data_IF_177079894543
#
_entry.id   IF_177079894543
#
_cell.length_a   1.000
_cell.length_b   1.000
_cell.length_c   1.000
_cell.angle_alpha   90.00
_cell.angle_beta   90.00
_cell.angle_gamma   90.00
#
_symmetry.space_group_name_H-M   'P 1'
#
loop_
_entity.id
_entity.type
_entity.pdbx_description
1 polymer ?
#
# COMPACT_ATOMS: atom_id res chain seq x y z
N UNK A 1 -6.12 -17.46 16.27
CA UNK A 1 -5.50 -16.48 16.88
C UNK A 1 -5.02 -15.07 16.10
N UNK A 2 -4.37 -15.00 14.65
CA UNK A 2 -4.33 -14.28 14.10
C UNK A 2 -5.63 -13.34 13.40
N UNK A 3 -6.68 -14.64 13.48
CA UNK A 3 -7.80 -14.08 12.28
C UNK A 3 -8.75 -13.06 13.32
N UNK A 4 -8.74 -13.29 14.60
CA UNK A 4 -9.22 -12.52 15.77
C UNK A 4 -8.31 -11.55 15.57
N UNK A 5 -7.20 -11.25 15.40
CA UNK A 5 -6.91 -9.94 16.09
C UNK A 5 -7.00 -8.82 14.54
N UNK A 6 -6.82 -9.81 13.11
CA UNK A 6 -7.41 -9.08 11.99
C UNK A 6 -8.69 -8.22 12.29
N UNK A 7 -9.51 -9.34 12.56
CA UNK A 7 -11.12 -8.68 12.89
C UNK A 7 -11.27 -7.58 13.42
N UNK A 8 -10.68 -7.62 14.64
CA UNK A 8 -10.62 -6.37 15.67
C UNK A 8 -10.23 -5.10 15.21
N UNK A 9 -8.94 -5.45 14.42
CA UNK A 9 -8.06 -4.22 13.63
C UNK A 9 -8.92 -3.46 12.75
N UNK A 10 -9.64 -4.13 11.56
CA UNK A 10 -10.80 -3.57 11.16
C UNK A 10 -12.02 -3.03 12.02
N UNK A 11 -12.22 -3.82 13.02
CA UNK A 11 -13.44 -3.06 13.14
C UNK A 11 -13.26 -2.01 14.11
N UNK A 12 -11.63 -1.32 14.54
CA UNK A 12 -11.01 -0.41 15.25
C UNK A 12 -10.60 0.99 13.83
N UNK A 13 -10.24 0.15 12.97
CA UNK A 13 -10.11 1.44 11.43
C UNK A 13 -11.37 1.43 11.65
N UNK A 14 -12.63 0.80 10.97
CA UNK A 14 -13.94 1.41 11.00
C UNK A 14 -14.46 2.59 11.81
N UNK A 15 -14.40 1.93 13.27
CA UNK A 15 -14.64 3.34 14.26
C UNK A 15 -14.08 4.41 14.28
N UNK A 16 -12.38 4.40 14.17
CA UNK A 16 -12.29 5.41 13.80
C UNK A 16 -12.47 6.42 12.73
N UNK A 17 -12.33 5.76 11.60
CA UNK A 17 -13.33 6.79 10.01
C UNK A 17 -14.80 7.02 10.18
N UNK A 18 -15.28 6.69 11.09
CA UNK A 18 -16.67 6.89 11.68
C UNK A 18 -16.68 7.88 12.50
N UNK A 19 -15.71 8.10 13.84
CA UNK A 19 -15.49 9.28 14.59
C UNK A 19 -14.87 10.51 13.31
N UNK A 20 -13.93 10.29 13.17
CA UNK A 20 -13.21 11.18 11.73
C UNK A 20 -14.34 12.38 10.71
N UNK A 21 -15.28 11.33 10.40
CA UNK A 21 -16.67 11.62 9.78
C UNK A 21 -17.55 11.96 10.84
N UNK A 22 -18.16 11.83 11.94
CA UNK A 22 -18.53 12.90 12.93
C UNK A 22 -18.13 13.97 13.22
N UNK A 23 -16.71 13.95 13.59
CA UNK A 23 -16.28 15.23 13.91
C UNK A 23 -15.73 16.54 12.10
N UNK A 24 -16.81 15.72 11.38
CA UNK A 24 -16.49 16.65 9.64
C UNK A 24 -14.78 16.81 9.51
N UNK A 25 -14.25 16.26 10.06
CA UNK A 25 -12.74 15.67 9.68
C UNK A 25 -12.56 15.05 8.23
N UNK A 26 -12.86 15.50 7.03
CA UNK A 26 -12.11 14.96 6.12
C UNK A 26 -10.56 14.04 6.02
N UNK A 27 -11.16 13.40 5.75
CA UNK A 27 -9.11 12.43 5.77
C UNK A 27 -8.85 13.15 4.53
N UNK A 28 -9.24 14.01 3.86
CA UNK A 28 -8.25 14.69 2.60
C UNK A 28 -7.72 16.06 3.32
N UNK A 29 -8.47 16.49 4.46
CA UNK A 29 -8.06 17.59 4.79
C UNK A 29 -7.09 17.16 6.05
N UNK A 30 -6.62 16.16 6.09
CA UNK A 30 -5.44 15.34 6.95
C UNK A 30 -4.19 14.69 6.32
N UNK A 31 -4.72 14.36 5.26
CA UNK A 31 -3.80 14.32 3.69
C UNK A 31 -2.90 15.40 3.24
N UNK A 32 -3.79 16.37 3.19
CA UNK A 32 -3.74 17.85 2.24
C UNK A 32 -2.72 18.72 3.69
N UNK A 33 -2.79 18.07 4.99
CA UNK A 33 -1.72 18.93 6.38
C UNK A 33 -0.51 18.77 5.99
N UNK A 34 -0.22 19.90 6.78
CA UNK A 34 1.14 19.78 6.40
C UNK A 34 2.20 18.35 6.70
N UNK A 35 1.12 18.04 7.83
CA UNK A 35 2.32 16.89 8.51
C UNK A 35 1.77 15.45 7.49
N UNK A 36 0.69 15.38 6.74
CA UNK A 36 0.10 14.39 6.39
C UNK A 36 0.96 14.37 5.01
N UNK A 37 1.18 15.68 4.62
CA UNK A 37 1.79 15.83 3.24
C UNK A 37 3.56 15.15 3.11
N UNK A 38 3.93 15.10 4.29
CA UNK A 38 5.78 14.72 4.84
C UNK A 38 5.54 13.63 5.10
N UNK A 39 4.62 12.79 5.78
CA UNK A 39 4.29 11.64 6.23
C UNK A 39 3.69 10.31 4.92
N UNK A 40 3.31 10.60 3.62
CA UNK A 40 2.94 10.32 2.54
C UNK A 40 4.06 10.59 1.80
N UNK A 41 4.40 11.35 1.89
CA UNK A 41 5.71 11.57 0.89
C UNK A 41 7.23 10.86 1.17
N UNK A 42 6.75 10.86 2.78
CA UNK A 42 8.13 9.79 3.26
C UNK A 42 7.51 8.16 2.90
N UNK A 43 6.60 7.94 2.66
CA UNK A 43 5.81 6.68 2.34
C UNK A 43 6.07 6.17 0.80
N UNK A 44 5.94 7.15 0.74
CA UNK A 44 5.78 6.78 -0.63
C UNK A 44 7.38 6.99 -1.68
N UNK A 45 8.44 7.61 -1.01
CA UNK A 45 9.54 7.87 -1.11
C UNK A 45 10.22 6.45 -0.71
N UNK A 46 9.82 5.41 0.36
CA UNK A 46 10.23 4.60 0.72
C UNK A 46 9.61 2.97 -0.24
N UNK A 47 8.44 3.06 -0.26
CA UNK A 47 7.83 1.89 -1.21
C UNK A 47 7.70 2.50 -2.70
N UNK A 48 8.65 3.54 -3.10
CA UNK A 48 8.61 3.49 -4.59
C UNK A 48 9.91 2.86 -5.30
N UNK A 49 11.10 2.57 -4.25
CA UNK A 49 11.81 1.88 -4.95
C UNK A 49 11.91 0.47 -4.71
N UNK A 50 10.95 -0.06 -3.61
CA UNK A 50 10.46 -1.07 -3.21
C UNK A 50 9.58 -2.00 -4.50
N UNK A 51 8.62 -1.06 -5.04
CA UNK A 51 7.99 -1.61 -5.93
C UNK A 51 8.55 -1.75 -7.55
N UNK A 52 9.45 -0.43 -7.67
CA UNK A 52 10.48 -0.66 -8.80
C UNK A 52 11.21 -2.01 -8.58
N UNK A 53 11.58 -2.70 -7.46
CA UNK A 53 12.36 -4.13 -7.58
C UNK A 53 11.76 -5.10 -7.18
N UNK A 54 10.05 -4.92 -6.93
CA UNK A 54 9.26 -6.16 -7.38
C UNK A 54 8.80 -6.22 -8.98
N UNK A 55 8.46 -5.03 -9.42
CA UNK A 55 8.34 -4.76 -10.81
C UNK A 55 9.43 -5.46 -11.55
N UNK A 56 10.59 -5.01 -11.35
CA UNK A 56 12.04 -5.83 -12.08
C UNK A 56 12.21 -6.66 -11.97
N UNK A 57 12.47 -7.71 -11.15
CA UNK A 57 12.12 -9.07 -10.37
C UNK A 57 11.04 -9.55 -11.11
N UNK A 58 9.14 -9.04 -11.36
CA UNK A 58 8.47 -9.97 -11.99
C UNK A 58 8.86 -10.24 -13.42
N UNK A 59 9.13 -9.26 -13.64
CA UNK A 59 9.69 -9.26 -15.58
C UNK A 59 10.78 -10.06 -15.75
N UNK A 60 11.88 -9.91 -14.94
CA UNK A 60 13.18 -10.78 -15.10
C UNK A 60 12.46 -12.15 -14.98
N UNK A 61 11.21 -12.59 -14.01
CA UNK A 61 11.03 -13.91 -13.74
C UNK A 61 9.83 -14.28 -14.70
N UNK A 62 9.19 -13.23 -15.33
CA UNK A 62 8.68 -13.25 -16.86
C UNK A 62 9.16 -14.18 -17.99
N UNK A 63 10.88 -12.88 -18.12
CA UNK A 63 11.75 -13.22 -19.46
C UNK A 63 11.93 -14.77 -19.08
N UNK A 64 12.25 -15.33 -17.81
CA UNK A 64 13.28 -16.79 -17.46
C UNK A 64 11.71 -17.77 -17.35
N UNK A 65 10.60 -17.41 -17.17
CA UNK A 65 9.57 -18.68 -17.58
C UNK A 65 9.56 -18.66 -19.25
N UNK A 66 9.21 -17.84 -19.90
CA UNK A 66 8.98 -17.21 -20.92
C UNK A 66 10.06 -18.39 -21.80
N UNK A 67 11.37 -18.26 -21.65
CA UNK A 67 12.65 -18.43 -22.43
C UNK A 67 12.55 -20.48 -22.42
N UNK A 68 12.01 -21.01 -21.03
CA UNK A 68 11.66 -21.94 -20.87
C UNK A 68 10.43 -22.57 -21.89
N UNK A 69 9.65 -22.28 -22.04
CA UNK A 69 8.17 -22.49 -22.49
C UNK A 69 8.12 -22.27 -23.96
N UNK A 70 9.12 -21.26 -24.88
CA UNK A 70 9.24 -21.14 -26.46
C UNK A 70 11.05 -20.66 -26.32
N UNK A 71 11.60 -21.66 -26.46
CA UNK A 71 13.19 -21.30 -27.00
C UNK A 71 13.51 -21.01 -28.56
N UNK A 72 13.30 -20.24 -28.53
CA UNK A 72 13.69 -19.37 -30.19
C UNK A 72 12.85 -18.39 -30.81
N UNK A 73 12.60 -17.57 -30.06
CA UNK A 73 12.13 -15.71 -30.28
C UNK A 73 13.19 -15.04 -30.06
#
# INVERSE_FOLDING_TARGET
MAIVDLFKLIFWMAVLILALSFFGISIQSIVNSPIGQENITYLTNVFTPLWQFIIHFATQLWLWVTYWIRPGV
#
